data_IF_654969543701
#
_entry.id   IF_654969543701
#
_cell.length_a   1.000
_cell.length_b   1.000
_cell.length_c   1.000
_cell.angle_alpha   90.00
_cell.angle_beta   90.00
_cell.angle_gamma   90.00
#
_symmetry.space_group_name_H-M   'P 1'
#
loop_
_entity.id
_entity.type
_entity.pdbx_description
1 polymer ?
#
# COMPACT_ATOMS: atom_id res chain seq x y z
N UNK A 1 -62.23 -90.53 51.83
CA UNK A 1 -61.57 -89.13 52.13
C UNK A 1 -60.30 -88.76 51.44
N UNK A 2 -60.05 -87.85 50.75
CA UNK A 2 -58.93 -88.14 49.77
C UNK A 2 -58.41 -86.25 49.91
N UNK A 3 -57.11 -86.46 50.31
CA UNK A 3 -56.75 -85.08 51.05
C UNK A 3 -55.96 -84.44 49.86
N UNK A 4 -55.80 -83.65 48.71
CA UNK A 4 -55.31 -82.95 47.75
C UNK A 4 -54.27 -82.16 48.42
N UNK A 5 -52.85 -82.74 47.68
CA UNK A 5 -51.44 -81.61 48.10
C UNK A 5 -51.73 -81.00 47.58
N UNK A 6 -52.28 -79.38 46.93
CA UNK A 6 -51.66 -78.11 45.90
C UNK A 6 -50.29 -78.10 46.23
N UNK A 7 -48.83 -78.04 45.80
CA UNK A 7 -47.98 -77.27 45.54
C UNK A 7 -47.77 -76.31 44.80
N UNK A 8 -47.79 -75.28 45.12
CA UNK A 8 -47.61 -73.93 44.76
C UNK A 8 -46.12 -73.71 44.59
N UNK A 9 -45.88 -73.73 43.17
CA UNK A 9 -44.16 -73.42 42.98
C UNK A 9 -44.80 -71.92 42.56
N UNK A 10 -43.65 -71.26 43.30
CA UNK A 10 -43.02 -70.11 43.17
C UNK A 10 -42.02 -69.96 42.57
N UNK A 11 -42.03 -69.22 41.69
CA UNK A 11 -40.75 -69.12 40.55
C UNK A 11 -39.69 -68.82 41.31
N UNK A 12 -38.59 -69.61 41.86
CA UNK A 12 -37.20 -69.29 42.42
C UNK A 12 -36.49 -68.12 41.29
N UNK A 13 -36.52 -67.01 41.46
CA UNK A 13 -35.39 -65.76 41.13
C UNK A 13 -34.08 -66.24 41.67
N UNK A 14 -33.45 -66.57 40.24
CA UNK A 14 -32.57 -67.28 40.88
C UNK A 14 -31.40 -66.16 40.95
N UNK A 15 -30.75 -66.54 42.15
CA UNK A 15 -29.41 -65.72 42.38
C UNK A 15 -28.25 -65.35 41.45
N UNK A 16 -28.44 -66.02 40.27
CA UNK A 16 -26.86 -66.08 39.22
C UNK A 16 -28.01 -64.53 38.61
N UNK A 17 -29.59 -64.22 38.47
CA UNK A 17 -29.82 -63.27 37.50
C UNK A 17 -29.11 -61.72 38.76
N UNK A 18 -29.49 -61.80 39.57
CA UNK A 18 -29.31 -60.72 41.07
C UNK A 18 -27.77 -60.40 40.81
N UNK A 19 -26.71 -61.39 40.43
CA UNK A 19 -25.21 -60.98 40.88
C UNK A 19 -25.01 -60.97 38.72
N UNK A 20 -25.34 -61.11 38.11
CA UNK A 20 -25.22 -60.49 37.21
C UNK A 20 -25.38 -58.91 37.20
N UNK A 21 -26.44 -58.47 37.50
CA UNK A 21 -27.33 -57.17 37.19
C UNK A 21 -26.26 -56.24 38.37
N UNK A 22 -25.86 -56.55 39.30
CA UNK A 22 -25.11 -55.98 40.37
C UNK A 22 -23.64 -55.93 39.69
N UNK A 23 -23.05 -56.83 39.04
CA UNK A 23 -21.55 -56.67 38.21
C UNK A 23 -21.83 -55.46 37.17
N UNK A 24 -22.87 -55.36 36.92
CA UNK A 24 -22.88 -54.02 35.31
C UNK A 24 -22.63 -52.88 36.14
N UNK A 25 -23.30 -52.78 36.90
CA UNK A 25 -24.06 -51.08 37.89
C UNK A 25 -22.34 -51.04 37.84
N UNK A 26 -21.36 -51.13 38.63
CA UNK A 26 -19.91 -50.03 39.01
C UNK A 26 -19.63 -50.03 37.51
N UNK A 27 -19.46 -50.90 36.37
CA UNK A 27 -18.79 -50.53 34.74
C UNK A 27 -19.86 -49.14 34.00
N UNK A 28 -20.50 -49.30 34.24
CA UNK A 28 -21.77 -48.07 33.94
C UNK A 28 -21.47 -46.55 34.49
N UNK A 29 -21.22 -46.81 36.00
CA UNK A 29 -20.71 -45.94 36.45
C UNK A 29 -19.51 -45.22 36.37
N UNK A 30 -18.78 -46.04 36.16
CA UNK A 30 -17.19 -45.81 35.91
C UNK A 30 -16.82 -45.29 34.56
N UNK A 31 -17.59 -45.83 33.73
CA UNK A 31 -17.78 -45.52 32.16
C UNK A 31 -17.90 -44.08 31.82
N UNK A 32 -19.56 -43.65 32.89
CA UNK A 32 -19.99 -42.16 33.02
C UNK A 32 -18.84 -41.03 33.46
N UNK A 33 -18.56 -41.87 34.34
CA UNK A 33 -17.40 -41.41 35.32
C UNK A 33 -15.96 -40.53 34.03
N UNK A 34 -15.53 -41.68 33.51
CA UNK A 34 -14.73 -41.29 32.23
C UNK A 34 -15.12 -40.23 31.64
N UNK A 35 -16.32 -40.24 31.21
CA UNK A 35 -17.03 -39.38 30.27
C UNK A 35 -16.96 -37.53 30.64
N UNK A 36 -17.48 -38.28 31.63
CA UNK A 36 -17.31 -36.61 32.68
C UNK A 36 -16.17 -36.12 32.36
N UNK A 37 -15.29 -36.81 33.37
CA UNK A 37 -13.88 -36.59 33.40
C UNK A 37 -12.97 -35.74 31.86
N UNK A 38 -13.51 -37.00 31.01
CA UNK A 38 -12.85 -36.42 29.67
C UNK A 38 -13.61 -34.93 29.31
N UNK A 39 -15.19 -35.16 29.70
CA UNK A 39 -15.44 -33.59 29.29
C UNK A 39 -14.97 -32.33 29.94
N UNK A 40 -15.23 -32.30 30.95
CA UNK A 40 -14.14 -31.64 31.89
C UNK A 40 -13.21 -30.75 31.85
N UNK A 41 -12.08 -31.81 31.53
CA UNK A 41 -10.66 -31.87 30.91
C UNK A 41 -10.61 -30.87 29.77
N UNK A 42 -11.85 -31.33 28.84
CA UNK A 42 -11.78 -30.84 27.67
C UNK A 42 -12.06 -29.39 27.58
N UNK A 43 -13.22 -29.04 28.32
CA UNK A 43 -13.58 -28.02 28.73
C UNK A 43 -12.48 -27.40 29.50
N UNK A 44 -11.84 -27.24 30.41
CA UNK A 44 -10.88 -26.83 31.08
C UNK A 44 -9.69 -26.16 30.28
N UNK A 45 -8.87 -27.25 29.40
CA UNK A 45 -8.11 -27.16 28.19
C UNK A 45 -8.59 -25.80 27.65
N UNK A 46 -9.67 -25.97 27.06
CA UNK A 46 -10.24 -25.17 25.99
C UNK A 46 -10.11 -23.36 26.64
N UNK A 47 -10.80 -23.27 28.13
CA UNK A 47 -11.12 -22.24 28.71
C UNK A 47 -9.48 -21.39 29.29
N UNK A 48 -8.72 -22.74 29.81
CA UNK A 48 -7.31 -22.01 29.79
C UNK A 48 -6.61 -21.80 28.64
N UNK A 49 -6.81 -22.33 27.19
CA UNK A 49 -6.21 -21.62 25.97
C UNK A 49 -7.12 -20.23 26.06
N UNK A 50 -8.64 -20.10 26.24
CA UNK A 50 -8.77 -18.49 25.87
C UNK A 50 -8.61 -17.41 26.80
N UNK A 51 -8.14 -18.19 28.16
CA UNK A 51 -8.15 -16.89 29.54
C UNK A 51 -6.57 -16.95 29.36
N UNK A 52 -5.66 -17.93 28.82
CA UNK A 52 -4.00 -17.27 28.35
C UNK A 52 -3.59 -16.94 27.38
N UNK A 53 -4.56 -16.87 26.48
CA UNK A 53 -4.28 -16.23 24.87
C UNK A 53 -4.82 -14.85 24.99
N UNK A 54 -5.72 -14.54 25.77
CA UNK A 54 -6.48 -13.66 25.48
C UNK A 54 -5.47 -12.56 25.71
N UNK A 55 -4.67 -12.06 26.96
CA UNK A 55 -3.91 -10.96 27.18
C UNK A 55 -3.02 -10.79 26.15
N UNK A 56 -2.35 -11.66 25.15
CA UNK A 56 -1.53 -12.20 24.23
C UNK A 56 -2.31 -11.51 23.14
N UNK A 57 -3.40 -11.74 22.60
CA UNK A 57 -4.17 -11.84 21.60
C UNK A 57 -4.71 -10.23 21.98
N UNK A 58 -4.64 -9.43 23.09
CA UNK A 58 -4.68 -8.40 23.51
C UNK A 58 -3.55 -7.01 23.22
N UNK A 59 -2.30 -8.20 23.69
CA UNK A 59 -1.57 -7.06 23.08
C UNK A 59 -0.71 -7.10 21.60
N UNK A 60 -0.75 -8.22 21.00
CA UNK A 60 -0.69 -8.20 19.49
C UNK A 60 -1.68 -6.87 19.51
N UNK A 61 -3.14 -7.11 19.44
CA UNK A 61 -3.91 -6.31 19.00
C UNK A 61 -3.55 -4.90 19.12
N UNK A 62 -3.25 -4.08 20.36
CA UNK A 62 -2.55 -2.83 20.43
C UNK A 62 -1.17 -2.66 19.35
N UNK A 63 -0.43 -3.84 19.19
CA UNK A 63 0.69 -3.14 18.86
C UNK A 63 0.20 -3.00 16.53
N UNK A 64 -0.76 -4.09 16.72
CA UNK A 64 -1.36 -3.82 15.50
C UNK A 64 -2.02 -2.43 15.17
N UNK A 65 -3.16 -1.96 15.85
CA UNK A 65 -3.94 -0.93 16.13
C UNK A 65 -2.15 0.38 15.82
N UNK A 66 -1.28 0.44 16.42
CA UNK A 66 -0.43 1.54 16.60
C UNK A 66 0.04 1.28 15.29
N UNK A 67 0.83 0.78 14.70
CA UNK A 67 0.84 0.56 13.33
C UNK A 67 -0.43 0.63 12.28
N UNK A 68 -1.41 0.35 12.47
CA UNK A 68 -2.59 0.75 11.30
C UNK A 68 -2.41 2.66 11.72
N UNK A 69 -2.59 2.89 12.79
CA UNK A 69 -2.48 4.24 13.29
C UNK A 69 -1.71 5.40 12.57
N UNK A 70 -0.48 4.96 12.68
CA UNK A 70 1.01 5.13 12.02
C UNK A 70 0.50 5.17 10.86
N UNK A 71 0.34 4.66 9.88
CA UNK A 71 -0.47 4.08 8.49
C UNK A 71 -1.63 5.27 8.13
N UNK A 72 -2.34 5.69 8.88
CA UNK A 72 -3.59 6.07 9.11
C UNK A 72 -2.93 7.78 8.72
N UNK A 73 -1.60 7.98 9.66
CA UNK A 73 -1.15 8.98 10.27
C UNK A 73 -0.46 9.66 8.95
N UNK A 74 -0.33 9.08 7.96
CA UNK A 74 0.47 9.27 6.54
C UNK A 74 -0.67 10.00 5.47
N UNK A 75 -1.53 9.45 5.81
CA UNK A 75 -3.08 9.68 4.48
C UNK A 75 -4.11 10.66 4.99
N UNK A 76 -4.29 10.73 6.35
CA UNK A 76 -5.48 11.12 6.72
C UNK A 76 -5.34 12.87 6.53
N UNK A 77 -6.13 13.11 6.00
CA UNK A 77 -6.39 14.67 5.59
C UNK A 77 -5.80 15.18 4.29
N UNK A 78 -5.25 14.51 3.64
CA UNK A 78 -4.32 15.12 2.38
C UNK A 78 -5.00 14.59 1.30
N UNK A 79 -5.58 15.81 0.69
CA UNK A 79 -5.90 16.01 -0.87
C UNK A 79 -4.54 15.45 -1.55
N UNK A 80 -5.05 15.92 -3.20
CA UNK A 80 -3.85 15.29 -4.25
C UNK A 80 -3.18 16.46 -3.79
N UNK A 81 -3.18 17.93 -3.83
CA UNK A 81 -1.96 18.63 -3.17
C UNK A 81 -1.33 18.57 -2.54
N UNK A 82 -1.87 18.02 -1.39
CA UNK A 82 -0.99 17.69 0.06
C UNK A 82 -0.17 16.23 -0.56
N UNK A 83 -0.27 15.49 -0.75
CA UNK A 83 0.05 14.33 -1.50
C UNK A 83 1.25 14.36 -2.46
N UNK A 84 0.96 15.50 -3.59
CA UNK A 84 2.44 16.39 -4.76
C UNK A 84 3.21 16.93 -3.83
N UNK A 85 2.78 17.62 -2.76
CA UNK A 85 3.78 18.52 -2.16
C UNK A 85 4.83 17.43 -0.82
N UNK A 86 4.20 16.40 -0.59
CA UNK A 86 5.11 15.87 0.42
C UNK A 86 5.87 15.06 -0.25
N UNK A 87 5.51 14.28 -1.42
CA UNK A 87 6.31 13.70 -2.32
C UNK A 87 6.96 14.26 -3.11
N UNK A 88 7.49 15.82 -2.98
CA UNK A 88 8.17 16.63 -3.76
C UNK A 88 8.36 16.64 -5.02
N UNK A 89 7.02 16.49 -5.74
CA UNK A 89 6.68 15.94 -7.17
C UNK A 89 7.25 17.79 -7.38
N UNK A 90 7.15 18.77 -7.57
CA UNK A 90 7.30 19.91 -8.06
C UNK A 90 8.85 19.99 -7.98
N UNK A 91 9.82 19.79 -7.05
CA UNK A 91 11.02 19.48 -6.70
C UNK A 91 11.44 18.43 -8.16
N UNK A 92 10.42 17.30 -8.33
CA UNK A 92 10.82 16.56 -9.03
C UNK A 92 10.90 17.44 -10.48
N UNK A 93 9.50 17.86 -10.83
CA UNK A 93 9.28 18.57 -12.36
C UNK A 93 10.58 19.56 -12.57
N UNK A 94 11.12 20.31 -11.27
CA UNK A 94 11.90 21.61 -11.66
C UNK A 94 13.70 20.75 -11.95
N UNK A 95 13.18 20.46 -11.29
CA UNK A 95 15.05 19.49 -11.30
C UNK A 95 15.39 18.68 -12.46
N UNK A 96 13.76 18.27 -13.01
CA UNK A 96 13.82 17.48 -14.87
C UNK A 96 14.10 18.48 -15.83
N UNK A 97 13.11 19.48 -15.65
CA UNK A 97 13.28 20.24 -16.49
C UNK A 97 14.47 21.39 -17.00
N UNK A 98 14.91 21.53 -15.57
CA UNK A 98 16.26 22.46 -15.68
C UNK A 98 17.06 21.41 -16.40
N UNK A 99 17.13 19.84 -16.42
CA UNK A 99 18.52 19.35 -16.42
C UNK A 99 17.84 19.04 -18.46
N UNK A 100 16.96 18.68 -18.36
CA UNK A 100 16.45 18.83 -20.11
C UNK A 100 16.92 20.53 -20.65
N UNK A 101 16.50 21.31 -20.33
CA UNK A 101 16.94 23.07 -20.80
C UNK A 101 18.61 23.42 -20.51
N UNK A 102 19.64 22.42 -19.69
CA UNK A 102 20.64 22.29 -19.76
C UNK A 102 21.59 21.54 -21.09
N UNK A 103 20.71 20.83 -21.15
CA UNK A 103 20.61 19.62 -22.42
C UNK A 103 20.86 20.35 -23.64
N UNK A 104 19.50 21.15 -23.70
CA UNK A 104 19.15 21.60 -25.11
C UNK A 104 19.86 22.87 -24.98
N UNK A 105 20.48 23.73 -24.20
CA UNK A 105 21.24 24.90 -24.28
C UNK A 105 22.74 24.27 -25.17
N UNK A 106 23.44 22.90 -24.13
CA UNK A 106 24.48 22.60 -24.77
C UNK A 106 24.43 21.83 -26.21
N UNK A 107 23.31 21.18 -26.58
CA UNK A 107 23.34 20.45 -27.59
C UNK A 107 22.81 21.51 -28.47
N UNK A 108 21.94 22.09 -28.72
CA UNK A 108 21.09 22.90 -29.99
C UNK A 108 21.81 24.37 -29.82
N UNK A 109 22.11 25.07 -28.77
CA UNK A 109 22.44 26.42 -28.90
C UNK A 109 24.07 26.72 -28.34
N UNK A 110 24.83 25.44 -28.79
CA UNK A 110 25.99 25.57 -27.96
C UNK A 110 26.61 26.40 -26.82
N UNK A 111 25.58 26.58 -25.99
CA UNK A 111 25.61 27.68 -24.23
C UNK A 111 26.21 26.73 -23.67
N UNK A 112 27.34 26.61 -23.01
CA UNK A 112 27.97 25.81 -21.73
C UNK A 112 27.65 27.38 -20.90
N UNK A 113 27.58 26.31 -19.32
CA UNK A 113 27.50 26.80 -18.40
C UNK A 113 28.65 27.84 -18.41
N UNK A 114 28.95 28.37 -17.42
CA UNK A 114 30.07 29.39 -17.15
C UNK A 114 30.99 28.91 -15.95
N UNK A 115 31.88 28.92 -16.31
CA UNK A 115 32.77 27.88 -14.96
C UNK A 115 32.69 29.05 -13.56
N UNK A 116 32.07 28.54 -12.70
CA UNK A 116 32.38 29.79 -11.67
C UNK A 116 31.03 30.45 -11.40
N UNK A 117 29.90 30.31 -11.86
CA UNK A 117 28.35 31.06 -11.23
C UNK A 117 28.15 29.17 -10.37
N UNK A 118 27.78 30.38 -8.76
CA UNK A 118 27.46 30.11 -7.99
C UNK A 118 25.91 29.45 -7.65
N UNK A 119 25.34 29.51 -8.70
CA UNK A 119 24.20 28.66 -8.45
C UNK A 119 23.67 27.57 -9.06
N UNK A 120 23.88 26.73 -7.58
CA UNK A 120 23.58 25.37 -8.12
C UNK A 120 22.04 24.84 -8.96
N UNK A 121 22.34 24.03 -9.52
CA UNK A 121 21.20 23.90 -10.25
C UNK A 121 20.37 22.88 -9.44
N UNK A 122 19.02 23.08 -9.64
CA UNK A 122 17.80 21.59 -8.78
C UNK A 122 18.02 20.43 -9.08
N UNK A 123 18.30 19.67 -10.34
CA UNK A 123 18.65 18.27 -10.40
C UNK A 123 20.46 18.14 -9.83
N UNK A 124 21.67 19.11 -9.53
CA UNK A 124 22.54 19.29 -8.46
C UNK A 124 22.59 18.73 -7.30
N UNK A 125 21.37 19.02 -6.32
CA UNK A 125 20.90 18.39 -5.21
C UNK A 125 20.22 16.80 -5.15
N UNK A 126 19.93 16.77 -6.11
CA UNK A 126 19.69 15.02 -6.31
C UNK A 126 20.49 14.07 -6.37
N UNK A 127 20.69 12.80 -5.45
CA UNK A 127 21.50 12.20 -5.13
C UNK A 127 21.22 11.16 -6.35
N UNK A 128 20.16 10.77 -5.89
CA UNK A 128 19.20 9.87 -6.29
C UNK A 128 19.24 9.85 -7.85
N UNK A 129 19.10 8.88 -8.85
CA UNK A 129 18.59 9.27 -10.48
C UNK A 129 18.55 7.97 -10.94
N UNK A 130 17.29 7.72 -11.40
CA UNK A 130 16.16 6.93 -11.74
C UNK A 130 16.43 6.31 -13.77
N UNK A 131 17.15 5.53 -14.07
CA UNK A 131 17.64 5.36 -15.25
C UNK A 131 17.23 3.99 -15.61
N UNK A 132 16.77 4.57 -17.64
CA UNK A 132 15.87 3.24 -17.78
C UNK A 132 17.61 2.37 -18.30
N UNK A 133 16.90 0.93 -17.98
CA UNK A 133 17.84 -0.14 -18.16
C UNK A 133 18.65 0.04 -19.85
N UNK A 134 17.83 0.15 -20.69
CA UNK A 134 18.36 0.25 -21.90
C UNK A 134 19.74 1.09 -22.36
N UNK A 135 19.53 2.12 -21.13
CA UNK A 135 20.85 3.48 -21.55
C UNK A 135 21.83 2.87 -20.90
N UNK A 136 21.41 2.62 -19.79
CA UNK A 136 22.81 1.48 -19.09
C UNK A 136 23.71 0.92 -20.26
N UNK A 137 23.09 0.12 -21.24
CA UNK A 137 23.43 -0.73 -21.95
C UNK A 137 24.89 0.14 -22.93
N UNK A 138 24.01 1.17 -22.90
CA UNK A 138 24.71 1.83 -24.31
C UNK A 138 25.89 2.49 -23.55
N UNK A 139 25.98 2.76 -22.47
CA UNK A 139 26.99 3.70 -21.87
C UNK A 139 28.65 2.95 -21.71
N UNK A 140 27.99 1.51 -21.61
CA UNK A 140 29.05 0.71 -21.45
C UNK A 140 29.97 0.42 -22.65
N UNK A 141 29.22 0.69 -23.81
CA UNK A 141 30.03 0.73 -25.04
C UNK A 141 30.53 1.60 -25.82
N UNK A 142 30.09 2.86 -25.04
CA UNK A 142 30.59 4.24 -25.44
C UNK A 142 32.12 4.67 -24.95
N UNK A 143 32.12 4.31 -23.42
CA UNK A 143 33.56 4.25 -22.40
C UNK A 143 34.72 3.99 -23.52
N UNK A 144 34.38 3.36 -24.33
CA UNK A 144 36.11 2.62 -24.76
C UNK A 144 36.12 3.82 -26.35
N UNK A 145 35.40 4.86 -26.29
CA UNK A 145 35.40 5.57 -27.58
C UNK A 145 36.49 6.62 -26.87
N UNK A 146 38.34 6.66 -27.45
CA UNK A 146 38.80 7.79 -27.29
C UNK A 146 38.32 8.16 -28.36
N UNK A 147 37.96 9.64 -28.33
CA UNK A 147 38.09 10.71 -29.61
C UNK A 147 37.56 11.96 -28.92
N UNK A 148 39.21 12.79 -29.52
CA UNK A 148 38.73 14.37 -29.51
C UNK A 148 38.41 14.86 -30.41
N UNK A 149 37.56 14.39 -30.64
CA UNK A 149 36.51 15.09 -32.02
C UNK A 149 35.41 15.78 -31.88
N UNK A 150 35.03 17.31 -31.80
CA UNK A 150 34.31 17.49 -31.45
C UNK A 150 33.06 17.36 -32.32
N UNK A 151 31.55 17.14 -32.04
CA UNK A 151 30.81 16.65 -32.83
C UNK A 151 30.66 17.65 -33.96
N UNK A 152 30.27 17.26 -35.13
CA UNK A 152 29.77 18.36 -36.33
C UNK A 152 28.39 19.08 -35.93
N UNK A 153 28.05 20.42 -36.33
CA UNK A 153 26.71 20.85 -35.86
C UNK A 153 25.26 20.12 -36.58
N UNK A 154 25.75 19.71 -37.61
CA UNK A 154 24.95 18.56 -38.19
C UNK A 154 24.60 17.62 -37.20
N UNK A 155 25.41 16.61 -36.45
CA UNK A 155 25.26 15.98 -35.70
C UNK A 155 24.53 16.10 -34.12
N UNK A 156 24.83 17.32 -33.64
CA UNK A 156 23.95 18.21 -32.29
C UNK A 156 22.25 18.32 -33.08
N UNK A 157 21.91 18.92 -33.91
CA UNK A 157 20.47 19.03 -34.46
C UNK A 157 20.13 17.54 -34.54
N UNK A 158 20.83 16.65 -35.22
CA UNK A 158 19.89 15.40 -35.54
C UNK A 158 19.65 14.58 -34.08
N UNK A 159 20.64 14.85 -33.20
CA UNK A 159 20.53 14.23 -31.83
C UNK A 159 19.76 14.71 -31.12
N UNK A 160 18.61 15.95 -30.96
CA UNK A 160 18.01 16.52 -30.66
C UNK A 160 16.62 16.14 -30.69
N UNK A 161 16.22 15.87 -31.81
CA UNK A 161 14.46 15.39 -32.64
C UNK A 161 14.38 13.63 -32.10
N UNK A 162 15.63 13.39 -31.67
CA UNK A 162 15.82 11.83 -30.98
C UNK A 162 15.66 11.81 -29.54
N UNK A 163 15.52 13.06 -28.87
CA UNK A 163 15.89 13.21 -27.60
C UNK A 163 14.89 12.78 -26.71
N UNK A 164 15.50 11.35 -25.49
CA UNK A 164 15.28 10.48 -24.63
C UNK A 164 15.61 11.00 -23.26
N UNK A 165 14.66 11.38 -22.77
CA UNK A 165 14.82 11.93 -21.02
C UNK A 165 14.91 10.64 -20.17
N UNK A 166 16.13 9.84 -20.08
CA UNK A 166 16.61 8.87 -19.87
C UNK A 166 17.43 8.65 -18.61
N UNK A 167 17.55 9.80 -18.05
CA UNK A 167 18.38 9.75 -16.78
C UNK A 167 17.52 11.23 -16.25
N UNK A 168 16.47 10.49 -14.97
CA UNK A 168 15.67 11.45 -14.04
C UNK A 168 16.75 11.74 -12.41
N UNK A 169 16.81 12.76 -12.54
CA UNK A 169 17.14 13.48 -10.82
C UNK A 169 15.87 13.02 -9.76
N UNK A 170 15.59 12.69 -8.82
CA UNK A 170 14.80 12.43 -8.15
C UNK A 170 15.40 13.06 -6.54
N UNK A 171 14.31 13.90 -6.48
CA UNK A 171 14.76 14.76 -5.33
C UNK A 171 14.55 13.65 -3.54
N UNK A 172 15.60 13.75 -3.15
CA UNK A 172 16.47 13.17 -1.56
C UNK A 172 14.96 12.56 -1.14
N UNK A 173 13.96 14.16 -0.64
CA UNK A 173 12.89 13.69 -0.23
C UNK A 173 11.66 12.86 -0.53
N UNK A 174 11.75 12.89 -1.89
CA UNK A 174 10.67 11.72 -2.44
C UNK A 174 11.63 10.18 -1.97
N UNK A 175 12.50 9.86 -2.27
CA UNK A 175 13.25 8.63 -1.84
C UNK A 175 12.99 8.36 -0.24
N UNK A 176 13.26 9.61 0.65
CA UNK A 176 12.64 8.89 2.24
C UNK A 176 11.65 8.81 2.23
N UNK A 177 10.62 9.66 1.51
CA UNK A 177 9.05 9.22 1.32
C UNK A 177 8.60 7.97 1.09
N UNK A 178 9.03 7.35 0.32
CA UNK A 178 8.93 5.94 -0.56
C UNK A 178 9.78 5.01 0.49
N UNK A 179 10.74 5.38 0.97
CA UNK A 179 11.38 4.43 1.90
C UNK A 179 10.65 4.34 3.30
N UNK A 180 10.09 4.95 3.93
CA UNK A 180 9.13 5.32 4.52
C UNK A 180 8.04 4.70 4.28
N UNK A 181 7.28 4.46 3.35
CA UNK A 181 6.14 3.64 3.06
C UNK A 181 6.38 2.03 3.27
N UNK A 182 7.69 1.85 2.52
CA UNK A 182 8.32 0.40 1.82
C UNK A 182 8.59 -0.20 3.16
N UNK A 183 8.54 1.01 4.24
CA UNK A 183 8.78 -0.03 5.63
C UNK A 183 8.12 -0.75 6.33
N UNK A 184 6.72 -0.35 5.71
CA UNK A 184 5.07 -0.56 5.99
C UNK A 184 5.06 -1.75 5.66
N UNK A 185 5.66 -2.39 4.37
CA UNK A 185 5.40 -3.60 3.71
C UNK A 185 6.09 -4.69 4.44
N UNK A 186 7.22 -4.43 5.19
CA UNK A 186 7.68 -5.56 5.66
C UNK A 186 6.98 -5.69 7.45
N UNK A 187 6.26 -5.21 7.70
CA UNK A 187 5.51 -4.87 8.87
C UNK A 187 4.57 -5.74 9.41
N UNK A 188 5.00 -7.07 10.30
CA UNK A 188 4.09 -8.06 10.28
C UNK A 188 3.16 -8.04 11.19
N UNK A 189 2.69 -6.68 11.85
CA UNK A 189 1.40 -6.62 12.04
C UNK A 189 0.48 -5.70 11.71
N UNK A 190 1.07 -5.34 10.22
CA UNK A 190 -0.63 -4.76 9.18
C UNK A 190 -1.03 -5.82 8.59
N UNK A 191 -2.24 -6.08 8.25
CA UNK A 191 -3.37 -6.77 7.53
C UNK A 191 -2.80 -6.76 6.50
N UNK A 192 -2.38 -8.20 5.47
CA UNK A 192 -1.84 -7.97 4.36
C UNK A 192 -2.99 -7.27 2.69
N UNK A 193 -4.50 -6.73 3.49
CA UNK A 193 -5.14 -5.80 2.79
C UNK A 193 -4.68 -4.75 2.87
N UNK A 194 -3.68 -4.12 3.51
CA UNK A 194 -3.35 -2.83 4.16
C UNK A 194 -2.00 -2.78 3.69
N UNK A 195 -1.26 -3.84 3.37
CA UNK A 195 0.34 -3.96 2.82
C UNK A 195 -0.02 -3.64 1.42
N UNK A 196 -0.88 -4.52 0.48
CA UNK A 196 -1.57 -4.28 -0.57
C UNK A 196 -1.73 -3.16 -1.26
N UNK A 197 -2.79 -2.20 -0.34
CA UNK A 197 -3.09 -0.89 -0.54
C UNK A 197 -2.18 -0.13 -0.61
N UNK A 198 -1.30 -0.35 0.30
CA UNK A 198 0.26 0.85 0.07
C UNK A 198 1.13 0.30 -0.92
N UNK A 199 1.63 -0.69 -1.46
CA UNK A 199 1.49 -1.39 -2.71
C UNK A 199 1.42 -0.70 -4.18
N UNK A 200 0.16 -0.87 -4.12
CA UNK A 200 -0.74 -0.45 -4.84
C UNK A 200 -0.84 1.16 -5.08
N UNK A 201 -0.64 2.25 -4.07
CA UNK A 201 0.00 3.33 -3.88
C UNK A 201 1.54 3.91 -4.41
N UNK A 202 2.39 3.07 -3.78
CA UNK A 202 3.62 3.10 -4.74
C UNK A 202 3.61 3.10 -5.84
N UNK A 203 3.26 2.04 -6.55
CA UNK A 203 3.07 2.03 -7.54
C UNK A 203 2.51 3.53 -8.68
N UNK A 204 1.91 3.84 -7.97
CA UNK A 204 0.85 5.00 -8.57
C UNK A 204 1.87 6.15 -8.23
N UNK A 205 2.83 6.12 -7.58
CA UNK A 205 3.83 7.04 -7.13
C UNK A 205 4.62 7.00 -8.21
N UNK A 206 5.16 5.70 -8.75
CA UNK A 206 6.20 5.49 -9.41
C UNK A 206 5.87 5.64 -11.36
N UNK A 207 4.54 5.06 -10.99
CA UNK A 207 4.06 5.94 -12.33
C UNK A 207 3.73 7.34 -12.78
N UNK A 208 3.76 7.76 -12.04
CA UNK A 208 3.36 9.68 -11.78
C UNK A 208 4.87 10.58 -12.27
N UNK A 209 5.97 9.38 -11.07
CA UNK A 209 7.44 10.13 -11.94
C UNK A 209 7.69 9.59 -12.94
N UNK A 210 7.38 8.18 -13.87
CA UNK A 210 7.62 7.66 -14.87
C UNK A 210 6.99 8.32 -16.15
N UNK A 211 5.74 9.12 -15.68
CA UNK A 211 5.10 9.39 -16.86
C UNK A 211 5.49 11.32 -17.09
N UNK A 212 6.19 11.84 -16.39
CA UNK A 212 7.15 12.99 -16.08
C UNK A 212 8.31 12.76 -18.05
N UNK A 213 9.04 11.41 -17.21
CA UNK A 213 10.27 11.29 -18.35
C UNK A 213 9.28 11.15 -19.79
N UNK A 214 8.32 10.31 -20.07
CA UNK A 214 7.43 10.31 -20.98
C UNK A 214 7.72 11.43 -21.86
N UNK A 215 6.25 12.52 -20.88
CA UNK A 215 5.91 14.00 -21.22
C UNK A 215 7.24 15.03 -22.29
N UNK A 216 8.31 14.62 -21.12
CA UNK A 216 9.47 15.83 -21.51
C UNK A 216 10.04 15.08 -22.61
N UNK A 217 10.50 13.75 -22.75
CA UNK A 217 10.69 13.14 -24.12
C UNK A 217 9.96 13.45 -25.30
N UNK A 218 8.52 13.01 -24.98
CA UNK A 218 7.76 13.61 -26.33
C UNK A 218 7.58 15.46 -26.29
N UNK A 219 7.91 15.95 -25.36
CA UNK A 219 8.11 17.88 -25.59
C UNK A 219 9.04 18.47 -26.20
N UNK A 220 10.35 17.53 -26.01
CA UNK A 220 11.55 17.91 -26.42
C UNK A 220 11.65 18.19 -27.28
N UNK A 221 11.12 17.94 -28.72
CA UNK A 221 11.83 18.16 -29.71
C UNK A 221 11.05 19.83 -30.06
N UNK A 222 10.18 19.80 -29.51
CA UNK A 222 9.12 20.88 -30.09
C UNK A 222 10.27 22.45 -29.23
N UNK A 223 11.16 22.22 -28.79
CA UNK A 223 12.15 23.07 -28.14
C UNK A 223 12.98 24.20 -28.92
N UNK A 224 12.65 23.25 -30.01
CA UNK A 224 13.83 24.52 -31.15
C UNK A 224 12.55 25.45 -31.76
N UNK A 225 11.55 25.08 -31.77
CA UNK A 225 10.70 26.10 -32.36
C UNK A 225 10.28 27.04 -31.29
N UNK A 226 10.24 26.44 -29.60
CA UNK A 226 9.58 27.04 -28.41
C UNK A 226 10.82 28.16 -28.44
N UNK A 227 11.82 27.74 -28.62
CA UNK A 227 12.76 28.58 -28.21
C UNK A 227 14.62 28.34 -28.70
N UNK A 228 14.30 29.08 -29.82
CA UNK A 228 15.23 29.21 -31.08
C UNK A 228 16.73 29.70 -30.51
N UNK A 229 16.85 30.37 -29.63
CA UNK A 229 17.94 31.38 -28.97
C UNK A 229 17.38 31.84 -27.82
N UNK A 230 18.69 32.11 -27.06
CA UNK A 230 18.96 32.19 -25.40
C UNK A 230 17.97 33.47 -25.12
N UNK A 231 17.90 33.95 -25.67
CA UNK A 231 16.84 35.65 -25.30
C UNK A 231 15.49 34.82 -24.98
N UNK A 232 14.92 34.11 -26.24
CA UNK A 232 13.96 33.35 -25.92
C UNK A 232 13.87 32.05 -24.62
N UNK A 233 15.01 31.29 -24.83
CA UNK A 233 14.90 30.51 -23.61
C UNK A 233 15.14 31.58 -22.07
N UNK A 234 15.83 32.41 -22.34
CA UNK A 234 15.59 33.25 -21.00
C UNK A 234 14.04 33.77 -20.69
N UNK A 235 13.22 33.79 -21.66
CA UNK A 235 11.38 33.78 -20.87
C UNK A 235 10.71 32.72 -21.34
N UNK A 236 11.35 31.25 -21.09
CA UNK A 236 10.82 30.38 -20.84
C UNK A 236 10.05 30.22 -20.07
N UNK A 237 8.58 29.83 -20.34
CA UNK A 237 7.20 29.93 -19.26
C UNK A 237 7.70 27.82 -19.36
N UNK A 238 7.19 27.05 -18.63
CA UNK A 238 7.32 25.65 -18.75
C UNK A 238 6.03 24.97 -17.78
N UNK A 239 4.76 26.06 -17.63
CA UNK A 239 3.43 25.72 -17.22
C UNK A 239 2.87 24.86 -18.44
N UNK A 240 2.55 25.55 -19.16
CA UNK A 240 2.52 24.19 -20.61
C UNK A 240 2.73 22.55 -20.08
N UNK A 241 4.18 22.77 -19.96
CA UNK A 241 4.80 21.39 -19.67
C UNK A 241 4.24 20.59 -18.29
N UNK A 242 4.01 21.34 -17.30
CA UNK A 242 3.28 21.23 -15.94
C UNK A 242 2.05 20.19 -16.44
N UNK A 243 1.32 21.35 -17.39
CA UNK A 243 -0.38 20.93 -17.67
C UNK A 243 -0.30 19.73 -18.31
N UNK A 244 0.88 19.67 -19.52
CA UNK A 244 0.82 18.46 -20.07
C UNK A 244 0.90 16.94 -19.25
N UNK A 245 1.85 17.05 -17.88
CA UNK A 245 2.32 16.03 -17.13
C UNK A 245 0.98 15.76 -16.06
N UNK A 246 0.33 17.13 -15.74
CA UNK A 246 -0.72 16.83 -15.05
C UNK A 246 -1.36 16.32 -15.36
N UNK A 247 -2.18 16.31 -17.10
CA UNK A 247 -3.30 15.69 -17.07
C UNK A 247 -2.93 14.14 -17.93
N UNK A 248 -1.63 13.21 -17.99
CA UNK A 248 -1.33 12.25 -18.03
C UNK A 248 -1.26 11.62 -16.61
N UNK A 249 -0.98 12.55 -16.01
CA UNK A 249 -0.10 11.52 -14.55
C UNK A 249 -1.43 10.80 -13.43
N UNK A 250 -1.32 10.12 -13.03
CA UNK A 250 -2.15 9.53 -12.48
C UNK A 250 -2.45 10.04 -10.89
N UNK A 251 -4.09 10.14 -10.66
CA UNK A 251 -3.71 10.51 -9.06
C UNK A 251 -3.48 9.39 -8.27
N UNK A 252 -2.97 10.58 -6.90
CA UNK A 252 -2.73 9.63 -5.73
C UNK A 252 -3.75 9.23 -4.70
N UNK A 253 -4.90 10.99 -4.82
CA UNK A 253 -5.54 10.67 -3.82
C UNK A 253 -6.63 9.32 -3.70
N UNK A 254 -7.06 9.18 -4.93
CA UNK A 254 -8.31 7.91 -4.49
C UNK A 254 -7.51 6.40 -3.95
N UNK A 255 -6.27 5.90 -4.19
CA UNK A 255 -5.27 5.02 -3.52
C UNK A 255 -5.23 5.64 -2.08
N UNK A 256 -4.83 6.88 -1.43
CA UNK A 256 -4.58 7.32 -0.28
C UNK A 256 -6.04 7.30 0.32
N UNK A 257 -7.40 7.46 -0.31
CA UNK A 257 -8.46 7.47 0.54
C UNK A 257 -8.73 6.02 0.56
N UNK A 258 -8.43 5.11 -0.31
CA UNK A 258 -8.33 3.64 -0.15
C UNK A 258 -7.97 2.98 0.72
N UNK A 259 -6.54 3.49 1.35
CA UNK A 259 -6.09 3.04 2.54
C UNK A 259 -6.30 3.75 3.84
N UNK A 260 -7.10 4.78 3.67
CA UNK A 260 -7.79 5.40 5.11
C UNK A 260 -8.88 4.79 5.28
N UNK A 261 -10.00 4.57 4.24
CA UNK A 261 -10.99 4.09 4.35
C UNK A 261 -10.93 2.55 4.97
N UNK A 262 -9.91 1.79 4.32
CA UNK A 262 -9.51 0.34 4.87
C UNK A 262 -9.02 0.46 5.93
N UNK A 263 -8.04 1.58 6.57
CA UNK A 263 -7.59 1.70 7.93
C UNK A 263 -8.89 2.19 8.86
N UNK A 264 -9.93 3.03 8.59
CA UNK A 264 -10.89 3.59 9.36
C UNK A 264 -12.21 2.35 9.45
N UNK A 265 -12.16 1.22 8.54
CA UNK A 265 -13.30 -0.17 8.49
C UNK A 265 -12.27 -0.82 10.15
N UNK A 266 -11.00 -1.31 9.97
CA UNK A 266 -10.39 -1.79 10.59
C UNK A 266 -10.76 -1.37 12.31
N UNK A 267 -10.71 -0.42 11.90
CA UNK A 267 -10.91 0.47 13.83
C UNK A 267 -12.74 0.34 14.23
N UNK A 268 -13.36 -0.11 13.17
CA UNK A 268 -14.46 0.30 13.69
C UNK A 268 -14.69 1.52 14.26
N UNK A 269 -14.09 2.27 13.51
CA UNK A 269 -14.59 4.00 14.55
C UNK A 269 -15.80 4.21 14.01
N UNK A 270 -16.66 3.91 13.14
CA UNK A 270 -17.75 4.42 12.44
C UNK A 270 -18.60 3.99 13.83
N UNK A 271 -18.27 3.05 14.23
CA UNK A 271 -19.83 2.21 15.32
C UNK A 271 -19.41 2.59 16.89
N UNK A 272 -18.50 3.79 16.88
CA UNK A 272 -18.68 5.16 17.84
C UNK A 272 -19.14 6.38 17.86
N UNK A 273 -19.95 6.28 16.66
CA UNK A 273 -21.16 7.65 16.33
C UNK A 273 -22.15 7.55 16.89
N UNK A 274 -21.90 8.12 18.03
CA UNK A 274 -23.61 8.20 19.30
C UNK A 274 -24.47 7.52 18.45
N UNK A 275 -25.41 6.98 19.07
CA UNK A 275 -26.76 6.11 18.89
C UNK A 275 -27.30 7.33 18.41
N UNK A 276 -27.11 8.45 17.75
CA UNK A 276 -28.56 8.99 17.32
C UNK A 276 -28.94 9.03 15.53
N UNK A 277 -27.41 8.96 15.08
CA UNK A 277 -27.60 8.99 13.71
C UNK A 277 -27.99 7.76 12.97
N UNK A 278 -28.20 6.42 13.28
CA UNK A 278 -28.76 5.20 12.86
C UNK A 278 -29.94 5.80 12.78
N UNK A 279 -30.83 6.26 13.90
CA UNK A 279 -32.55 6.55 13.84
C UNK A 279 -32.30 7.44 12.06
N UNK A 280 -32.05 8.36 11.83
CA UNK A 280 -32.42 9.30 10.89
C UNK A 280 -32.45 8.40 9.62
N UNK A 281 -31.47 8.16 9.88
CA UNK A 281 -31.25 7.06 8.26
C UNK A 281 -32.70 5.98 7.65
N UNK A 282 -33.09 5.59 8.80
CA UNK A 282 -34.02 4.53 8.96
C UNK A 282 -35.54 5.53 8.66
N UNK A 283 -35.67 6.80 9.41
CA UNK A 283 -36.92 7.55 9.33
C UNK A 283 -37.02 8.14 7.68
N UNK A 284 -35.97 8.27 7.22
CA UNK A 284 -35.58 8.83 6.00
C UNK A 284 -36.40 8.12 5.00
N UNK A 285 -36.07 6.75 4.93
CA UNK A 285 -36.74 5.74 4.39
C UNK A 285 -37.82 5.24 4.67
N UNK A 286 -38.38 5.32 5.79
CA UNK A 286 -39.63 5.03 6.05
C UNK A 286 -40.65 6.22 5.67
N UNK A 287 -40.12 7.49 5.21
CA UNK A 287 -41.01 8.43 4.88
C UNK A 287 -41.20 8.23 3.07
N UNK A 288 -39.68 7.87 2.52
CA UNK A 288 -39.59 7.55 0.84
C UNK A 288 -40.45 6.34 0.43
N UNK A 289 -41.06 5.69 1.35
CA UNK A 289 -42.09 4.42 1.23
C UNK A 289 -43.60 4.87 1.25
N UNK A 290 -43.91 5.40 2.19
CA UNK A 290 -44.93 6.01 2.29
C UNK A 290 -45.41 7.26 1.36
N UNK A 291 -44.40 7.87 0.84
CA UNK A 291 -44.88 8.74 -0.15
C UNK A 291 -44.91 7.99 -1.64
N UNK A 292 -44.85 6.83 -1.65
CA UNK A 292 -45.26 6.01 -3.22
C UNK A 292 -45.84 4.96 -2.96
N UNK A 293 -47.27 4.87 -1.93
CA UNK A 293 -47.99 4.10 -2.42
C UNK A 293 -49.10 5.03 -2.23
#
# INVERSE_FOLDING_TARGET
MTRAQYAIDLPSISRSQIQGFLGVIPEVVQTGFWIVVATVTILTYKHARSTLLQPLNTEVFKLQLESMSRVLGEFVGKDEIGLRHEFAFDELFTANIFLMLDNYAKTHLGLRRKPGSDTERPYEKCRTWLMDPADLEIANEYVRLDTESEPSEEILVKSWADYGHSAMPIPDVMVERKAALQAYLQDPLLPTSCVKLIDEFLEVVDRRVTSLGEVLSRLAPTLPELYPNRDALDRASFDGFRNEWNSVAPNLEPQAQAITDFARSYFRSDDFTVPGVAKSKRRRQAVRRSARG
#
